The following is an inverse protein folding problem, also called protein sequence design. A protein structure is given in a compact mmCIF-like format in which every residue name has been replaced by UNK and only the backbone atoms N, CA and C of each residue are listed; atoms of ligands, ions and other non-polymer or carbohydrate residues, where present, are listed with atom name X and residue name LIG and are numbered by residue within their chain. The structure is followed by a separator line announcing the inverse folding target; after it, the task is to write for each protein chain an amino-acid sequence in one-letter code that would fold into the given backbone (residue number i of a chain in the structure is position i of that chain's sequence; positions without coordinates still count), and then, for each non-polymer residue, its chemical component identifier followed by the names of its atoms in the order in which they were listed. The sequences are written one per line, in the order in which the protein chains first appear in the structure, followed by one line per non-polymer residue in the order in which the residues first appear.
data_IF_092812696964
#
_entry.id   IF_092812696964
#
_cell.length_a   1.000
_cell.length_b   1.000
_cell.length_c   1.000
_cell.angle_alpha   90.00
_cell.angle_beta   90.00
_cell.angle_gamma   90.00
#
_symmetry.space_group_name_H-M   'P 1'
#
loop_
_entity.id
_entity.type
_entity.pdbx_description
1 polymer ?
#
# COMPACT_ATOMS: atom_id res chain seq x y z
N UNK A 1 -63.86 9.77 -61.98
CA UNK A 1 -64.08 9.65 -61.05
C UNK A 1 -63.39 9.01 -60.02
N UNK A 2 -62.13 9.65 -59.42
CA UNK A 2 -61.12 9.65 -58.70
C UNK A 2 -61.08 9.40 -57.44
N UNK A 3 -61.10 8.15 -57.11
CA UNK A 3 -60.81 7.89 -55.32
C UNK A 3 -59.90 8.94 -54.73
N UNK A 4 -60.33 8.89 -53.28
CA UNK A 4 -58.78 9.74 -52.76
C UNK A 4 -58.39 8.88 -51.89
N UNK A 5 -57.08 8.18 -52.26
CA UNK A 5 -56.14 7.69 -51.02
C UNK A 5 -55.64 8.17 -49.78
N UNK A 6 -55.74 8.36 -48.86
CA UNK A 6 -55.55 9.23 -47.34
C UNK A 6 -54.64 7.83 -46.65
N UNK A 7 -53.34 8.28 -47.01
CA UNK A 7 -52.50 7.87 -45.94
C UNK A 7 -52.36 8.38 -44.38
N UNK A 8 -52.41 7.65 -44.00
CA UNK A 8 -51.98 7.86 -42.67
C UNK A 8 -50.56 7.23 -41.98
N UNK A 9 -50.00 8.70 -41.57
CA UNK A 9 -48.33 7.75 -41.15
C UNK A 9 -48.33 7.67 -39.36
N UNK A 10 -48.81 6.29 -38.94
CA UNK A 10 -47.87 5.75 -37.42
C UNK A 10 -47.62 6.30 -37.21
N UNK A 11 -47.25 7.89 -36.39
CA UNK A 11 -46.33 7.95 -35.41
C UNK A 11 -46.10 7.38 -34.45
N UNK A 12 -44.98 6.18 -34.82
CA UNK A 12 -44.32 5.19 -33.65
C UNK A 12 -43.63 6.66 -32.46
N UNK A 13 -44.26 6.89 -31.94
CA UNK A 13 -43.76 7.74 -30.24
C UNK A 13 -43.11 6.37 -29.77
N UNK A 14 -42.20 6.06 -29.95
CA UNK A 14 -40.96 5.38 -29.13
C UNK A 14 -41.09 5.90 -27.72
N UNK A 15 -41.50 5.77 -26.66
CA UNK A 15 -41.44 5.51 -25.35
C UNK A 15 -39.96 5.47 -24.87
N UNK A 16 -38.89 5.98 -25.12
CA UNK A 16 -37.80 5.31 -23.94
C UNK A 16 -38.28 5.51 -22.77
N UNK A 17 -38.36 4.09 -22.39
CA UNK A 17 -38.41 3.29 -21.27
C UNK A 17 -36.96 3.97 -20.43
N UNK A 18 -37.66 4.78 -19.51
CA UNK A 18 -36.24 5.32 -18.78
C UNK A 18 -36.33 3.94 -17.65
N UNK A 19 -35.74 3.00 -17.71
CA UNK A 19 -35.07 2.20 -16.69
C UNK A 19 -34.31 2.90 -15.75
N UNK A 20 -34.83 2.62 -14.50
CA UNK A 20 -34.41 3.14 -13.56
C UNK A 20 -32.99 3.17 -13.26
N UNK A 21 -32.75 4.29 -13.00
CA UNK A 21 -31.21 4.60 -13.17
C UNK A 21 -30.08 3.98 -11.74
N UNK A 22 -29.64 3.13 -12.11
CA UNK A 22 -29.50 1.77 -11.51
C UNK A 22 -28.01 2.28 -10.95
N UNK A 23 -28.08 2.53 -9.77
CA UNK A 23 -27.38 2.90 -8.59
C UNK A 23 -25.79 2.32 -8.81
N UNK A 24 -24.52 3.22 -9.74
CA UNK A 24 -23.20 2.51 -9.91
C UNK A 24 -22.64 1.63 -8.67
N UNK A 25 -22.28 0.33 -9.36
CA UNK A 25 -21.20 -0.29 -8.31
C UNK A 25 -20.00 0.09 -8.56
N UNK A 26 -19.06 0.48 -7.64
CA UNK A 26 -18.17 1.48 -7.38
C UNK A 26 -17.00 0.10 -7.20
N UNK A 27 -16.33 0.23 -7.41
CA UNK A 27 -14.76 -0.50 -7.00
C UNK A 27 -13.78 0.43 -6.11
N UNK A 28 -13.90 -0.03 -4.82
CA UNK A 28 -12.53 0.24 -4.22
C UNK A 28 -11.05 0.81 -5.27
N UNK A 29 -10.41 1.64 -5.10
CA UNK A 29 -9.50 1.65 -5.90
C UNK A 29 -8.42 2.69 -5.09
N UNK A 30 -7.33 3.48 -5.50
CA UNK A 30 -6.21 4.52 -4.89
C UNK A 30 -6.01 5.84 -6.52
N UNK A 31 -6.09 6.91 -5.78
CA UNK A 31 -5.59 7.81 -6.76
C UNK A 31 -4.37 8.48 -6.80
N UNK A 32 -3.17 8.19 -7.40
CA UNK A 32 -1.73 8.31 -7.80
C UNK A 32 -1.75 9.74 -8.33
N UNK A 33 -0.50 10.28 -7.71
CA UNK A 33 0.03 11.69 -8.47
C UNK A 33 1.73 11.22 -7.52
N UNK A 34 2.71 11.59 -8.36
CA UNK A 34 4.00 11.36 -7.42
C UNK A 34 4.14 10.39 -6.57
N UNK A 35 4.40 10.59 -5.59
CA UNK A 35 4.41 10.03 -4.19
C UNK A 35 3.52 9.85 -2.99
N UNK A 36 2.70 10.68 -3.88
CA UNK A 36 0.98 10.51 -3.21
C UNK A 36 0.23 10.03 -3.65
N UNK A 37 -0.35 9.26 -2.69
CA UNK A 37 -1.90 8.49 -2.72
C UNK A 37 -2.88 8.57 -1.76
N UNK A 38 -4.09 8.31 -2.63
CA UNK A 38 -5.04 8.62 -1.35
C UNK A 38 -6.42 7.41 -2.21
N UNK A 39 -7.55 7.25 -1.46
CA UNK A 39 -8.32 6.08 -1.27
C UNK A 39 -9.21 6.69 -1.94
N UNK A 40 -10.04 6.70 -3.46
CA UNK A 40 -10.81 6.58 -4.35
C UNK A 40 -11.33 5.84 -4.33
N UNK A 41 -13.09 5.45 -5.36
CA UNK A 41 -13.53 4.59 -5.35
C UNK A 41 -13.78 4.87 -7.41
N UNK A 42 -13.51 3.50 -7.82
CA UNK A 42 -13.60 3.81 -9.54
C UNK A 42 -14.79 3.37 -10.26
N UNK A 43 -15.86 4.14 -10.41
CA UNK A 43 -17.08 4.16 -11.47
C UNK A 43 -16.68 2.40 -12.47
N UNK A 44 -18.12 2.11 -12.86
CA UNK A 44 -18.00 1.45 -13.92
C UNK A 44 -17.55 1.85 -15.25
N UNK A 45 -17.74 3.13 -15.96
CA UNK A 45 -17.10 4.20 -17.03
C UNK A 45 -15.47 4.49 -16.42
N UNK A 46 -14.98 4.09 -15.71
CA UNK A 46 -13.28 4.40 -15.47
C UNK A 46 -12.96 5.49 -14.03
N UNK A 47 -14.43 6.28 -14.54
CA UNK A 47 -14.10 7.26 -13.45
C UNK A 47 -13.73 7.27 -11.86
N UNK A 48 -13.03 7.75 -11.94
CA UNK A 48 -12.48 8.44 -10.79
C UNK A 48 -13.36 8.88 -9.65
N UNK A 49 -14.06 8.96 -8.34
CA UNK A 49 -14.64 9.36 -7.80
C UNK A 49 -14.27 9.55 -5.69
N UNK A 50 -14.56 10.11 -5.05
CA UNK A 50 -14.24 10.12 -3.38
C UNK A 50 -15.76 10.52 -2.93
N UNK A 51 -15.93 10.00 -1.45
CA UNK A 51 -16.61 10.56 -0.19
C UNK A 51 -16.22 11.15 0.43
N UNK A 52 -17.49 11.74 1.03
CA UNK A 52 -16.90 12.87 1.87
C UNK A 52 -15.81 12.38 2.89
N UNK A 53 -15.40 11.50 3.54
CA UNK A 53 -14.58 10.89 4.25
C UNK A 53 -13.18 10.63 3.68
N UNK A 54 -13.11 10.54 2.03
CA UNK A 54 -11.93 10.27 0.88
C UNK A 54 -11.07 11.46 1.02
N UNK A 55 -12.43 12.32 0.90
CA UNK A 55 -11.89 13.81 0.43
C UNK A 55 -11.26 14.75 1.59
N UNK A 56 -12.06 14.15 2.55
CA UNK A 56 -11.31 15.19 4.03
C UNK A 56 -10.36 14.39 4.63
N UNK A 57 -9.94 13.41 4.58
CA UNK A 57 -8.74 12.97 5.37
C UNK A 57 -7.48 13.42 4.77
N UNK A 58 -6.86 13.43 3.83
CA UNK A 58 -6.26 14.14 3.04
C UNK A 58 -5.58 15.35 3.68
N UNK A 59 -6.61 16.14 3.69
CA UNK A 59 -6.53 17.66 4.23
C UNK A 59 -6.55 17.80 5.46
N UNK A 60 -6.82 16.83 6.30
CA UNK A 60 -6.95 16.86 7.97
C UNK A 60 -8.21 17.59 8.29
N UNK A 61 -9.40 17.41 7.21
CA UNK A 61 -10.49 18.18 7.50
C UNK A 61 -11.28 17.05 8.30
N UNK A 62 -12.78 17.18 9.02
CA UNK A 62 -14.10 17.00 8.80
C UNK A 62 -14.97 16.47 8.12
N UNK A 63 -15.41 15.24 7.82
CA UNK A 63 -16.19 14.45 7.01
C UNK A 63 -17.66 15.77 6.63
N UNK A 64 -17.87 16.33 7.75
CA UNK A 64 -18.63 17.16 8.11
C UNK A 64 -18.23 18.52 7.53
N UNK A 65 -17.80 19.04 7.38
CA UNK A 65 -16.98 20.12 6.63
C UNK A 65 -16.64 20.56 4.82
N UNK A 66 -16.55 18.53 4.48
CA UNK A 66 -17.03 18.49 3.23
C UNK A 66 -18.44 18.88 2.72
N UNK A 67 -18.81 18.00 3.42
CA UNK A 67 -20.42 17.88 3.24
C UNK A 67 -20.97 19.32 3.26
N UNK A 68 -20.83 20.31 4.02
CA UNK A 68 -21.25 20.99 4.25
C UNK A 68 -20.53 22.31 3.20
N UNK A 69 -19.33 22.10 2.92
CA UNK A 69 -19.24 22.73 1.50
C UNK A 69 -19.69 22.76 0.16
N UNK A 70 -19.42 21.34 0.20
CA UNK A 70 -20.34 20.61 -1.50
C UNK A 70 -21.47 21.68 -1.24
N UNK A 71 -22.63 20.96 -0.61
CA UNK A 71 -23.89 21.68 -0.32
C UNK A 71 -23.92 23.05 -0.34
N UNK A 72 -23.09 23.98 0.20
CA UNK A 72 -23.08 25.55 0.05
C UNK A 72 -22.54 26.00 -1.50
N UNK A 73 -21.71 25.29 -1.68
CA UNK A 73 -21.59 25.82 -3.70
C UNK A 73 -22.23 24.95 -4.31
N UNK A 74 -23.41 23.99 -4.49
CA UNK A 74 -24.34 23.70 -5.03
C UNK A 74 -23.82 22.82 -5.71
N UNK A 75 -22.30 21.69 -5.26
CA UNK A 75 -21.27 21.03 -5.67
C UNK A 75 -21.99 19.15 -6.26
N UNK A 76 -22.42 19.13 -7.23
CA UNK A 76 -23.03 17.91 -7.78
C UNK A 76 -22.44 16.43 -7.14
N UNK A 77 -23.48 15.64 -6.63
CA UNK A 77 -22.97 14.62 -5.99
C UNK A 77 -23.47 13.29 -6.58
N UNK A 78 -22.72 12.08 -6.57
CA UNK A 78 -23.20 11.02 -7.46
C UNK A 78 -23.14 9.69 -6.19
N UNK A 79 -24.71 9.50 -6.55
CA UNK A 79 -24.97 8.27 -5.92
C UNK A 79 -24.51 7.36 -5.92
N UNK A 80 -23.25 6.21 -5.34
CA UNK A 80 -22.52 5.02 -5.83
C UNK A 80 -22.99 3.93 -4.77
N UNK A 81 -22.66 2.84 -5.43
CA UNK A 81 -23.00 1.27 -4.70
C UNK A 81 -21.72 0.59 -3.90
N UNK A 82 -21.11 0.93 -2.44
CA UNK A 82 -19.87 0.39 -2.74
C UNK A 82 -19.57 -0.71 -2.38
N UNK A 83 -18.20 -1.80 -1.99
CA UNK A 83 -18.23 -3.09 -2.15
C UNK A 83 -18.82 -3.75 -1.09
N UNK A 84 -19.36 -3.65 -0.13
CA UNK A 84 -19.53 -3.93 0.97
C UNK A 84 -21.44 -3.42 0.72
N UNK A 85 -21.89 -3.07 -0.34
CA UNK A 85 -23.75 -2.67 -0.48
C UNK A 85 -24.01 -1.70 -0.23
N UNK A 86 -23.38 -0.56 0.53
CA UNK A 86 -23.74 0.25 1.18
C UNK A 86 -24.08 1.70 0.04
N UNK A 87 -24.96 2.42 -0.16
CA UNK A 87 -24.62 3.44 -1.07
C UNK A 87 -24.38 4.70 -0.21
N UNK A 88 -23.64 5.72 -0.73
CA UNK A 88 -23.16 6.87 -0.07
C UNK A 88 -22.71 7.69 -1.11
N UNK A 89 -22.76 8.89 -0.83
CA UNK A 89 -22.47 10.00 -1.65
C UNK A 89 -21.08 10.10 -2.22
N UNK A 90 -20.90 10.81 -3.18
CA UNK A 90 -19.57 10.55 -3.75
C UNK A 90 -19.56 11.77 -4.81
N UNK A 91 -17.88 12.39 -4.98
CA UNK A 91 -17.75 13.54 -5.95
C UNK A 91 -16.48 13.07 -7.09
N UNK A 92 -16.96 13.54 -8.13
CA UNK A 92 -15.73 13.53 -8.89
C UNK A 92 -14.32 14.52 -8.86
N UNK A 93 -13.48 13.79 -9.13
CA UNK A 93 -11.95 14.14 -8.90
C UNK A 93 -11.76 16.10 -9.00
N UNK A 94 -12.27 16.31 -9.75
CA UNK A 94 -12.21 17.59 -9.95
C UNK A 94 -13.11 18.43 -9.25
N UNK A 95 -14.07 18.00 -8.60
CA UNK A 95 -15.20 18.67 -7.37
C UNK A 95 -14.42 18.78 -6.09
N UNK A 96 -13.60 17.53 -6.08
CA UNK A 96 -12.93 17.22 -4.59
C UNK A 96 -11.64 18.40 -5.04
N UNK A 97 -11.07 18.77 -6.24
CA UNK A 97 -10.06 19.67 -5.87
C UNK A 97 -10.34 21.49 -5.88
N UNK A 98 -11.61 21.33 -5.94
CA UNK A 98 -12.35 22.59 -5.69
C UNK A 98 -12.14 22.68 -4.47
N UNK A 99 -12.69 21.91 -3.77
CA UNK A 99 -12.88 21.94 -2.52
C UNK A 99 -11.23 22.22 -1.53
N UNK A 100 -10.57 21.46 -2.53
CA UNK A 100 -8.74 21.70 -1.72
C UNK A 100 -8.43 22.98 -2.26
N UNK A 101 -8.28 23.61 -3.33
CA UNK A 101 -8.10 24.44 -3.71
C UNK A 101 -8.68 25.67 -2.87
N UNK A 102 -10.09 25.23 -2.21
CA UNK A 102 -10.51 26.81 -0.89
C UNK A 102 -10.09 26.24 0.21
N UNK A 103 -9.82 25.56 0.34
CA UNK A 103 -8.66 25.35 1.37
C UNK A 103 -7.70 25.49 2.02
N UNK A 104 -6.90 25.44 0.88
CA UNK A 104 -5.40 25.97 0.35
C UNK A 104 -5.45 27.49 0.30
N UNK A 105 -6.29 28.08 -0.53
CA UNK A 105 -6.39 29.54 -0.40
C UNK A 105 -6.90 30.20 0.87
N UNK A 106 -7.83 29.67 1.62
CA UNK A 106 -8.36 29.73 2.95
C UNK A 106 -7.01 29.71 4.13
N UNK A 107 -5.92 29.15 3.64
CA UNK A 107 -5.14 28.63 4.67
C UNK A 107 -5.62 27.59 5.89
N UNK A 108 -6.61 27.01 5.46
CA UNK A 108 -7.33 26.25 6.37
C UNK A 108 -6.53 24.87 6.19
N UNK A 109 -5.38 24.35 5.63
CA UNK A 109 -4.64 23.07 5.67
C UNK A 109 -3.53 23.96 6.72
N UNK A 110 -3.44 22.41 7.94
CA UNK A 110 -2.27 23.22 8.41
C UNK A 110 -0.95 23.47 7.96
N UNK A 111 -0.12 24.33 8.27
CA UNK A 111 1.47 24.38 7.66
C UNK A 111 2.34 23.14 7.53
N UNK A 112 2.03 22.58 8.66
CA UNK A 112 2.57 20.98 8.80
C UNK A 112 2.45 20.28 7.39
N UNK A 113 1.53 20.71 7.12
CA UNK A 113 0.51 19.66 5.66
C UNK A 113 1.00 20.17 4.52
N UNK A 114 0.96 21.20 4.61
CA UNK A 114 0.82 22.63 3.23
C UNK A 114 2.89 22.25 2.96
N UNK A 115 3.70 21.69 4.22
CA UNK A 115 5.31 21.35 3.93
C UNK A 115 5.15 19.99 3.29
N UNK A 116 4.91 19.32 3.77
CA UNK A 116 4.63 18.29 3.31
C UNK A 116 4.31 17.52 1.48
N UNK A 117 3.38 18.43 1.18
CA UNK A 117 3.21 18.03 -0.11
C UNK A 117 3.26 19.84 -0.99
N UNK A 118 3.63 19.24 -2.12
CA UNK A 118 2.96 20.16 -3.66
C UNK A 118 1.71 20.60 -3.33
N UNK A 119 1.41 21.18 -2.39
CA UNK A 119 -0.37 20.83 -2.76
C UNK A 119 -0.91 21.74 -4.03
N UNK A 120 -0.39 22.84 -4.55
CA UNK A 120 -0.75 23.07 -5.74
C UNK A 120 -0.81 22.17 -6.65
N UNK A 121 0.41 21.45 -7.04
CA UNK A 121 0.14 20.29 -8.32
C UNK A 121 -0.92 19.27 -8.40
N UNK A 122 -0.94 18.68 -6.54
CA UNK A 122 -1.87 17.82 -6.14
C UNK A 122 -3.36 18.08 -7.00
N UNK A 123 -3.81 19.41 -6.43
CA UNK A 123 -4.67 20.09 -6.92
C UNK A 123 -5.11 19.86 -8.41
N UNK A 124 -3.80 20.56 -9.36
CA UNK A 124 -4.25 20.71 -10.62
C UNK A 124 -4.40 19.37 -10.98
N UNK A 125 -3.46 18.11 -10.75
CA UNK A 125 -3.70 17.00 -11.21
C UNK A 125 -4.85 16.27 -11.17
N UNK A 126 -6.03 16.75 -9.82
CA UNK A 126 -6.94 16.28 -9.37
C UNK A 126 -8.48 16.65 -10.89
N UNK A 127 -8.01 17.73 -11.17
CA UNK A 127 -8.27 18.53 -12.35
C UNK A 127 -8.40 17.97 -13.67
N UNK A 128 -7.15 17.26 -13.87
CA UNK A 128 -7.12 16.40 -15.14
C UNK A 128 -6.86 15.10 -15.20
N UNK A 129 -7.55 14.49 -14.24
CA UNK A 129 -7.56 13.18 -14.15
C UNK A 129 -6.49 11.81 -15.32
N UNK A 130 -7.11 12.40 -16.43
CA UNK A 130 -6.32 11.69 -17.63
C UNK A 130 -5.29 11.91 -17.91
N UNK A 131 -4.63 13.18 -17.75
CA UNK A 131 -3.12 13.52 -18.10
C UNK A 131 -2.25 13.16 -16.67
N UNK A 132 -2.59 13.03 -15.67
CA UNK A 132 -1.90 12.41 -14.62
C UNK A 132 -1.71 11.08 -14.32
N UNK A 133 -2.57 10.52 -15.46
CA UNK A 133 -2.44 8.53 -15.21
C UNK A 133 -1.35 8.67 -17.02
N UNK A 134 -1.47 9.27 -17.38
CA UNK A 134 -0.82 9.35 -18.45
C UNK A 134 0.95 9.51 -18.29
N UNK A 135 1.42 10.64 -17.50
CA UNK A 135 2.57 11.13 -17.19
C UNK A 135 2.70 9.90 -15.86
N UNK A 136 2.07 9.31 -15.18
CA UNK A 136 2.76 7.82 -14.41
C UNK A 136 3.25 6.96 -14.96
N UNK A 137 2.96 6.50 -16.78
CA UNK A 137 3.40 5.73 -17.16
C UNK A 137 4.62 6.10 -18.28
N UNK A 138 4.76 7.24 -18.23
CA UNK A 138 5.81 8.04 -19.10
C UNK A 138 6.57 9.01 -18.31
N UNK A 139 6.79 9.28 -17.22
CA UNK A 139 7.40 9.51 -16.07
C UNK A 139 8.87 8.81 -16.65
N UNK A 140 9.50 9.52 -17.05
CA UNK A 140 11.29 9.77 -17.00
C UNK A 140 11.22 9.23 -15.04
N UNK A 141 11.94 8.25 -14.50
CA UNK A 141 12.56 8.19 -13.74
C UNK A 141 13.35 9.16 -13.35
N UNK A 142 13.16 9.77 -12.92
CA UNK A 142 13.69 10.19 -11.40
C UNK A 142 14.01 9.43 -10.46
N UNK A 143 15.32 8.06 -11.00
CA UNK A 143 16.05 7.81 -9.94
C UNK A 143 16.04 8.37 -8.66
N UNK A 144 15.25 8.31 -7.76
CA UNK A 144 15.70 8.00 -6.70
C UNK A 144 16.44 6.81 -6.52
N UNK A 145 17.84 6.82 -7.08
CA UNK A 145 18.76 5.81 -7.28
C UNK A 145 18.47 4.66 -6.37
N UNK A 146 17.41 3.97 -6.54
CA UNK A 146 17.09 3.08 -4.84
C UNK A 146 18.44 2.23 -5.68
N UNK A 147 19.55 2.69 -4.35
CA UNK A 147 20.89 1.54 -4.86
C UNK A 147 20.13 0.21 -4.11
N UNK A 148 20.54 -1.06 -4.92
CA UNK A 148 19.59 -1.99 -5.40
C UNK A 148 20.97 -2.88 -4.59
N UNK A 149 21.13 -3.29 -3.21
CA UNK A 149 22.56 -3.82 -2.58
C UNK A 149 22.72 -5.04 -2.68
N UNK A 150 23.65 -5.79 -3.29
CA UNK A 150 24.08 -6.77 -3.15
C UNK A 150 23.46 -7.45 -2.06
N UNK A 151 22.96 -8.56 -1.48
CA UNK A 151 22.97 -9.37 -0.04
C UNK A 151 22.93 -10.62 -0.66
N UNK A 152 23.49 -11.75 0.59
CA UNK A 152 23.31 -12.87 0.29
C UNK A 152 22.29 -13.41 1.48
N UNK A 153 21.60 -14.44 1.22
CA UNK A 153 20.95 -14.75 1.68
C UNK A 153 20.91 -15.74 2.79
N UNK A 154 20.46 -15.95 4.00
CA UNK A 154 21.16 -17.46 5.03
C UNK A 154 19.84 -17.57 5.78
N UNK A 155 19.48 -18.70 5.78
CA UNK A 155 18.57 -19.03 6.74
C UNK A 155 18.89 -19.45 7.69
N UNK A 156 18.58 -19.12 8.68
CA UNK A 156 18.70 -19.76 10.67
C UNK A 156 17.47 -20.34 10.87
N UNK A 157 17.95 -21.50 11.27
CA UNK A 157 17.01 -22.14 12.34
C UNK A 157 16.86 -21.08 13.64
N UNK A 158 16.05 -20.71 14.10
CA UNK A 158 15.56 -20.20 15.56
C UNK A 158 15.05 -20.85 16.34
N UNK A 159 14.23 -21.73 16.64
CA UNK A 159 13.21 -22.98 17.75
C UNK A 159 12.98 -23.67 16.60
N UNK A 160 13.12 -25.07 16.65
CA UNK A 160 12.31 -26.26 16.23
C UNK A 160 11.17 -26.03 15.38
N UNK A 161 12.23 -25.64 14.05
CA UNK A 161 11.59 -26.15 12.62
C UNK A 161 10.96 -24.05 12.78
N UNK A 162 11.52 -23.31 13.56
CA UNK A 162 11.17 -22.23 13.00
C UNK A 162 12.62 -21.36 12.04
N UNK A 163 12.26 -21.59 10.81
CA UNK A 163 13.14 -20.86 10.12
C UNK A 163 13.02 -19.49 9.77
N UNK A 164 14.30 -18.83 9.45
CA UNK A 164 14.28 -17.60 9.15
C UNK A 164 15.02 -17.14 7.85
N UNK A 165 14.90 -16.45 6.92
CA UNK A 165 15.71 -15.92 6.48
C UNK A 165 16.24 -14.51 6.51
N UNK A 166 17.56 -14.43 6.52
CA UNK A 166 17.94 -13.17 6.73
C UNK A 166 19.13 -12.77 5.11
N UNK A 167 18.91 -11.47 5.12
CA UNK A 167 19.77 -11.01 4.18
C UNK A 167 20.48 -10.03 4.91
N UNK A 168 22.29 -10.73 4.30
CA UNK A 168 23.27 -10.08 4.70
C UNK A 168 23.63 -9.23 3.64
N UNK A 169 23.89 -7.76 4.27
CA UNK A 169 24.42 -6.75 3.20
C UNK A 169 25.81 -6.31 3.30
N UNK A 170 26.17 -5.48 2.75
CA UNK A 170 27.50 -5.36 2.80
C UNK A 170 27.75 -4.43 3.88
N UNK A 171 28.62 -4.21 4.70
CA UNK A 171 29.12 -4.21 6.17
C UNK A 171 28.48 -4.20 7.69
N UNK A 172 27.96 -5.68 7.33
CA UNK A 172 27.14 -6.66 8.29
C UNK A 172 25.95 -5.56 8.67
N UNK A 173 25.28 -5.73 7.33
CA UNK A 173 24.11 -4.91 8.21
C UNK A 173 23.38 -6.46 7.62
N UNK A 174 22.37 -6.80 9.06
CA UNK A 174 21.56 -7.81 8.71
C UNK A 174 19.84 -7.11 8.26
N UNK A 175 18.77 -7.55 7.15
CA UNK A 175 17.65 -7.42 6.71
C UNK A 175 17.16 -8.76 6.55
N UNK A 176 15.43 -8.26 6.80
CA UNK A 176 14.52 -9.65 6.52
C UNK A 176 13.62 -9.03 5.63
N UNK A 177 13.15 -9.99 4.50
CA UNK A 177 12.27 -9.76 3.06
C UNK A 177 10.44 -9.63 4.25
N UNK A 178 9.60 -9.25 4.16
CA UNK A 178 8.35 -9.54 4.10
C UNK A 178 8.09 -10.80 4.44
N UNK A 179 8.01 -11.87 3.35
CA UNK A 179 8.16 -12.85 3.26
C UNK A 179 8.25 -14.13 4.06
N UNK A 180 9.62 -13.82 4.48
CA UNK A 180 10.13 -14.40 5.69
C UNK A 180 10.04 -13.85 7.19
N UNK A 181 9.86 -12.89 7.08
CA UNK A 181 9.79 -12.20 8.77
C UNK A 181 8.17 -12.39 8.97
N UNK A 182 6.98 -12.46 8.02
CA UNK A 182 5.75 -12.35 8.30
C UNK A 182 5.64 -13.92 8.08
N UNK A 183 6.39 -14.85 7.10
CA UNK A 183 6.07 -16.41 7.00
C UNK A 183 6.53 -16.71 8.38
N UNK A 184 7.72 -16.42 9.20
CA UNK A 184 7.87 -17.32 10.15
C UNK A 184 7.04 -16.92 11.74
N UNK A 185 5.73 -15.98 11.58
CA UNK A 185 4.93 -15.79 12.61
C UNK A 185 3.87 -16.09 11.91
N UNK A 186 3.57 -17.00 10.73
CA UNK A 186 2.30 -17.62 10.41
C UNK A 186 1.20 -16.25 9.77
N UNK A 187 2.18 -15.23 9.71
CA UNK A 187 0.93 -13.66 8.62
C UNK A 187 1.26 -13.92 7.86
N UNK A 188 0.19 -13.60 6.58
CA UNK A 188 0.43 -13.16 5.25
C UNK A 188 1.38 -11.56 4.92
N UNK A 189 2.11 -11.79 4.03
CA UNK A 189 3.23 -10.86 3.84
C UNK A 189 2.02 -9.52 2.90
N UNK A 190 1.03 -9.22 2.88
CA UNK A 190 0.30 -7.66 2.80
C UNK A 190 0.25 -7.29 3.79
N UNK A 191 -0.11 -7.90 4.91
CA UNK A 191 -0.19 -7.43 6.39
C UNK A 191 0.57 -6.10 6.29
N UNK A 192 1.91 -6.20 5.90
CA UNK A 192 2.79 -5.00 5.49
C UNK A 192 1.88 -3.68 4.57
N UNK A 193 2.03 -3.91 3.32
CA UNK A 193 1.12 -3.41 2.21
C UNK A 193 0.07 -2.90 2.86
N UNK A 194 -0.73 -3.19 3.78
CA UNK A 194 -2.06 -3.04 4.43
C UNK A 194 -1.76 -1.66 5.77
N UNK A 195 -0.94 -1.46 6.16
CA UNK A 195 -0.05 -0.66 7.18
C UNK A 195 -0.40 0.85 6.93
N UNK A 196 -0.32 1.77 5.54
CA UNK A 196 -1.06 2.64 5.18
C UNK A 196 -2.40 3.07 5.27
N UNK A 197 -3.35 1.77 4.97
CA UNK A 197 -4.42 2.02 5.34
C UNK A 197 -5.51 1.86 6.88
N UNK A 198 -3.79 1.56 7.89
CA UNK A 198 -4.47 0.76 9.18
C UNK A 198 -3.52 2.25 10.18
N UNK A 199 -4.07 3.15 9.68
CA UNK A 199 -3.49 4.67 11.19
C UNK A 199 -3.32 4.14 12.30
N UNK A 200 -4.13 3.46 12.68
CA UNK A 200 -3.55 2.63 14.28
C UNK A 200 -3.28 1.39 14.80
N UNK A 201 -2.63 0.79 13.70
CA UNK A 201 -1.68 0.07 13.42
C UNK A 201 -0.48 0.97 13.64
N UNK A 202 -0.01 1.27 12.02
CA UNK A 202 1.30 2.04 11.85
C UNK A 202 1.85 2.96 13.37
N UNK A 203 0.61 3.75 13.54
CA UNK A 203 0.84 4.88 15.04
C UNK A 203 1.45 3.85 16.48
N UNK A 204 0.80 2.81 16.22
CA UNK A 204 1.22 1.66 17.69
C UNK A 204 2.47 0.89 17.25
N UNK A 205 2.77 0.77 15.92
CA UNK A 205 4.82 0.41 15.19
C UNK A 205 5.41 1.69 15.24
N UNK A 206 5.15 3.02 15.25
CA UNK A 206 5.55 4.43 15.48
C UNK A 206 6.16 4.56 16.71
N UNK A 207 5.26 4.41 17.70
CA UNK A 207 5.73 4.63 19.01
C UNK A 207 6.02 3.51 19.73
N UNK A 208 6.52 2.33 19.33
CA UNK A 208 7.09 1.71 19.45
C UNK A 208 8.88 1.16 18.38
N UNK A 209 9.08 2.37 17.56
CA UNK A 209 10.28 2.76 17.45
C UNK A 209 10.42 1.98 15.92
N UNK A 210 9.21 1.32 15.33
CA UNK A 210 9.51 1.22 14.01
C UNK A 210 9.97 2.64 13.16
N UNK A 211 10.81 2.39 12.17
CA UNK A 211 11.04 3.33 11.02
C UNK A 211 10.72 3.07 9.69
N UNK A 212 10.47 2.38 9.49
CA UNK A 212 9.65 2.07 7.97
C UNK A 212 10.10 1.69 6.87
N UNK A 213 11.74 1.89 7.28
CA UNK A 213 12.85 2.21 6.33
C UNK A 213 13.25 0.77 5.18
N UNK A 214 12.62 0.88 4.35
CA UNK A 214 13.23 -0.79 3.32
C UNK A 214 14.46 -0.13 2.68
N UNK A 215 14.63 -1.03 2.04
CA UNK A 215 15.98 -1.30 1.15
C UNK A 215 15.30 -2.46 -0.16
N UNK A 216 15.80 -2.18 -1.19
CA UNK A 216 15.71 -3.46 -2.18
C UNK A 216 17.08 -3.84 -2.13
N UNK A 217 16.84 -5.07 -2.21
CA UNK A 217 18.56 -5.96 -1.62
C UNK A 217 18.40 -7.15 -3.33
N UNK A 218 19.36 -7.29 -4.12
CA UNK A 218 19.37 -8.26 -4.82
C UNK A 218 19.90 -9.39 -4.58
N UNK A 219 19.06 -10.80 -4.71
CA UNK A 219 19.63 -11.62 -4.01
C UNK A 219 19.54 -12.44 -5.08
N UNK A 220 20.78 -13.31 -5.52
CA UNK A 220 21.29 -13.72 -6.42
C UNK A 220 21.27 -15.62 -6.29
N UNK A 221 19.77 -16.25 -6.49
CA UNK A 221 19.77 -17.41 -6.86
C UNK A 221 20.39 -18.81 -7.40
N UNK A 222 20.75 -19.93 -7.63
CA UNK A 222 21.11 -20.80 -8.72
C UNK A 222 20.82 -20.46 -9.93
N UNK A 223 19.37 -20.07 -9.39
CA UNK A 223 18.62 -20.16 -10.86
C UNK A 223 17.93 -18.82 -11.58
N UNK A 224 18.27 -17.72 -10.20
CA UNK A 224 17.49 -16.57 -10.97
C UNK A 224 18.01 -15.14 -10.22
N UNK A 225 18.42 -13.82 -10.25
CA UNK A 225 18.14 -12.92 -9.48
C UNK A 225 17.53 -12.27 -9.18
N UNK A 226 16.76 -12.19 -7.49
CA UNK A 226 15.56 -11.61 -7.44
C UNK A 226 16.05 -10.34 -6.89
N UNK A 227 15.01 -9.32 -7.23
CA UNK A 227 15.31 -7.83 -6.13
C UNK A 227 13.84 -7.89 -5.24
N UNK A 228 14.27 -7.92 -3.55
CA UNK A 228 13.62 -7.90 -2.47
C UNK A 228 14.34 -6.92 -1.75
N UNK A 229 11.90 -6.71 -1.24
CA UNK A 229 12.25 -5.35 -0.43
C UNK A 229 12.57 -5.65 1.19
N UNK A 230 13.15 -4.88 2.26
CA UNK A 230 13.82 -5.58 3.16
C UNK A 230 13.35 -4.84 4.11
N UNK A 231 13.37 -4.96 5.15
CA UNK A 231 13.20 -3.76 6.44
C UNK A 231 14.82 -4.31 7.24
N UNK A 232 14.59 -3.38 8.51
CA UNK A 232 15.68 -3.35 9.54
C UNK A 232 15.38 -5.07 10.53
N UNK A 233 16.36 -5.21 11.06
CA UNK A 233 16.45 -6.39 12.18
C UNK A 233 15.49 -5.60 13.15
N UNK A 234 15.67 -4.24 13.61
CA UNK A 234 14.80 -3.30 14.90
C UNK A 234 13.75 -3.49 14.26
N UNK A 235 13.29 -3.13 13.19
CA UNK A 235 12.07 -3.03 12.56
C UNK A 235 11.15 -4.47 12.97
N UNK A 236 11.86 -5.80 12.40
CA UNK A 236 11.72 -6.87 12.36
C UNK A 236 11.01 -7.22 14.34
N UNK A 237 11.84 -6.82 15.03
CA UNK A 237 11.83 -7.22 16.41
C UNK A 237 10.60 -6.11 16.97
N UNK A 238 9.94 -4.87 16.53
CA UNK A 238 9.15 -4.37 16.81
C UNK A 238 7.43 -5.21 16.14
N UNK A 239 8.03 -5.54 15.43
CA UNK A 239 6.43 -5.72 14.48
C UNK A 239 6.17 -7.01 15.22
N UNK A 240 7.22 -8.13 15.20
CA UNK A 240 7.06 -9.33 16.18
C UNK A 240 6.31 -9.04 17.57
N UNK A 241 7.22 -8.22 18.32
CA UNK A 241 6.56 -7.66 19.45
C UNK A 241 5.18 -7.28 19.55
N UNK A 242 4.68 -5.98 18.61
CA UNK A 242 3.39 -6.08 18.28
C UNK A 242 2.34 -7.18 18.22
N UNK A 243 3.17 -8.18 17.36
CA UNK A 243 1.88 -9.43 17.59
C UNK A 243 2.05 -10.34 18.47
N UNK A 244 3.32 -10.57 19.16
CA UNK A 244 3.40 -11.44 20.59
C UNK A 244 2.19 -10.94 21.66
N UNK A 245 2.41 -9.60 22.08
CA UNK A 245 1.29 -8.86 22.91
C UNK A 245 0.13 -8.54 22.46
N UNK A 246 -0.09 -9.24 21.27
CA UNK A 246 -1.70 -10.06 20.69
C UNK A 246 -1.87 -11.55 21.00
N UNK A 247 -0.71 -11.86 21.73
CA UNK A 247 -1.36 -13.55 21.82
C UNK A 247 -0.26 -14.12 20.52
N UNK A 248 0.05 -13.91 19.34
CA UNK A 248 0.37 -14.77 18.63
C UNK A 248 1.90 -15.38 19.19
N UNK A 249 1.78 -16.60 19.57
CA UNK A 249 2.57 -17.56 20.37
C UNK A 249 4.14 -17.74 19.20
N UNK A 250 4.10 -17.98 18.17
CA UNK A 250 5.11 -17.97 17.30
C UNK A 250 5.99 -16.80 17.17
N UNK A 251 5.44 -15.56 17.16
CA UNK A 251 5.96 -14.17 17.24
C UNK A 251 6.69 -14.36 18.52
N UNK A 252 6.10 -14.41 19.75
CA UNK A 252 6.76 -14.97 21.01
C UNK A 252 7.84 -16.08 21.28
N UNK A 253 7.75 -16.82 20.47
CA UNK A 253 9.01 -17.76 20.44
C UNK A 253 9.85 -17.44 19.30
N UNK A 254 9.84 -16.60 18.29
CA UNK A 254 10.94 -16.04 17.58
C UNK A 254 11.77 -14.81 18.53
N UNK A 255 11.09 -14.02 19.05
CA UNK A 255 10.88 -13.28 20.55
C UNK A 255 12.41 -14.00 21.12
N UNK A 256 11.77 -14.58 21.77
CA UNK A 256 12.25 -15.69 23.00
C UNK A 256 13.49 -16.09 21.79
N UNK A 257 13.68 -16.70 21.35
CA UNK A 257 14.80 -17.36 20.23
C UNK A 257 15.89 -16.16 20.01
N UNK A 258 15.61 -15.22 19.66
CA UNK A 258 16.36 -13.67 19.50
C UNK A 258 17.42 -13.73 20.93
N UNK A 259 16.22 -13.78 22.32
CA UNK A 259 17.02 -13.07 22.95
C UNK A 259 18.17 -14.35 23.61
N UNK A 260 17.87 -15.25 23.27
CA UNK A 260 18.90 -16.58 23.98
C UNK A 260 19.76 -16.07 23.00
N UNK A 261 19.86 -16.42 21.57
CA UNK A 261 20.90 -15.69 21.04
C UNK A 261 20.16 -15.03 19.69
N UNK A 262 20.85 -13.78 19.62
CA UNK A 262 20.53 -12.56 18.57
C UNK A 262 21.14 -13.01 17.24
N UNK A 263 20.20 -12.45 16.26
CA UNK A 263 20.63 -13.09 15.32
C UNK A 263 22.13 -12.64 14.67
N UNK A 264 22.63 -11.64 14.79
CA UNK A 264 23.96 -11.53 14.22
C UNK A 264 24.79 -12.45 14.44
N UNK A 265 24.69 -13.27 15.59
CA UNK A 265 25.67 -13.96 16.55
C UNK A 265 25.57 -15.45 15.69
N UNK A 266 24.17 -15.47 15.23
CA UNK A 266 23.32 -16.54 14.62
C UNK A 266 23.69 -16.94 13.09
N UNK A 267 24.01 -15.65 12.71
CA UNK A 267 24.98 -15.73 11.35
C UNK A 267 26.27 -15.99 11.44
N UNK A 268 26.59 -15.29 12.01
CA UNK A 268 28.23 -15.66 12.05
C UNK A 268 28.90 -16.61 12.47
N UNK A 269 27.42 -17.94 13.23
CA UNK A 269 28.09 -19.46 13.52
C UNK A 269 27.67 -20.02 12.91
N UNK A 270 26.82 -19.73 11.68
CA UNK A 270 26.48 -20.50 10.45
C UNK A 270 27.50 -19.97 9.21
N UNK A 271 28.14 -18.80 9.02
CA UNK A 271 28.92 -18.32 8.13
C UNK A 271 30.52 -19.21 8.69
N UNK A 272 30.98 -18.94 10.13
CA UNK A 272 31.86 -19.98 10.50
C UNK A 272 31.92 -21.54 9.53
N UNK A 273 32.66 -21.65 8.33
CA UNK A 273 33.65 -22.72 7.66
C UNK A 273 33.91 -23.64 9.46
N UNK A 274 33.25 -25.11 8.94
CA UNK A 274 33.55 -25.82 10.08
C UNK A 274 34.91 -26.34 10.10
N UNK A 275 35.90 -25.86 10.62
CA UNK A 275 37.24 -25.66 10.64
C UNK A 275 37.83 -27.24 10.59
N UNK A 276 37.75 -27.98 9.44
CA UNK A 276 38.78 -28.75 9.22
C UNK A 276 39.38 -29.90 10.21
N UNK A 277 38.51 -30.00 11.12
CA UNK A 277 39.17 -31.04 12.39
C UNK A 277 38.89 -32.47 12.51
N UNK A 278 37.51 -32.40 11.91
CA UNK A 278 36.70 -34.39 12.04
C UNK A 278 37.09 -34.92 10.46
N UNK A 279 37.14 -34.13 9.64
CA UNK A 279 37.50 -35.46 8.82
C UNK A 279 38.88 -36.42 8.38
N UNK A 280 39.78 -35.75 9.66
CA UNK A 280 40.57 -36.87 9.49
C UNK A 280 40.99 -37.90 10.89
N UNK A 281 39.32 -38.51 11.34
CA UNK A 281 39.28 -39.46 12.07
C UNK A 281 39.14 -40.71 12.14
N UNK A 282 38.05 -40.66 10.56
CA UNK A 282 37.52 -42.08 10.45
C UNK A 282 38.11 -42.66 9.11
N UNK A 283 40.00 -42.23 8.63
CA UNK A 283 40.46 -42.59 7.29
C UNK A 283 41.42 -43.43 8.28
N UNK A 284 41.40 -43.49 8.95
CA UNK A 284 42.85 -44.45 9.83
C UNK A 284 42.19 -45.50 10.49
N UNK A 285 41.36 -46.37 10.90
CA UNK A 285 40.57 -47.70 11.38
C UNK A 285 40.18 -48.60 9.77
N UNK A 286 40.85 -48.42 8.80
CA UNK A 286 41.05 -49.75 8.01
C UNK A 286 42.69 -49.79 6.99
N UNK A 287 43.15 -50.26 7.90
CA UNK A 287 44.72 -50.97 7.41
C UNK A 287 44.58 -52.08 8.36
#
# INVERSE_FOLDING_TARGET
MIQPTELFPQNSESSLLETPEKIPLAKSTRWHYKHYSCAAYQLPNGELVMSDRQASRPVKQSKRDVKEFMESHSLESILVQIPNRKVISAYSLSTVAIYWRYLLDSRLISEQLADQYEWKDIIESLQHPGEATLLSTSQEEQETEFTVTPANPIVLELQRKLLLEVLILPKREYRISPESGLGVIGVLENWLQELPNSPRKLKTLLQRGFSGESKLCQVNTTKESKIVESLSLNDWLTIWEVFAFRGNSKAAAVLKACAKQNIPLRVEAALKPYSIQERFLYSKTLA
#
